data_IF_200326453032
#
_entry.id   IF_200326453032
#
_cell.length_a   1.000
_cell.length_b   1.000
_cell.length_c   1.000
_cell.angle_alpha   90.00
_cell.angle_beta   90.00
_cell.angle_gamma   90.00
#
_symmetry.space_group_name_H-M   'P 1'
#
loop_
_entity.id
_entity.type
_entity.pdbx_description
1 polymer ?
#
# COMPACT_ATOMS: atom_id res chain seq x y z
N UNK A 1 10.43 -6.65 -18.38
CA UNK A 1 9.08 -6.99 -17.92
C UNK A 1 9.12 -6.06 -16.63
N UNK A 2 8.14 -5.74 -15.81
CA UNK A 2 8.08 -4.69 -14.44
C UNK A 2 6.94 -6.04 -13.47
N UNK A 3 8.38 -6.77 -12.73
CA UNK A 3 7.50 -7.54 -11.64
C UNK A 3 6.85 -6.99 -10.57
N UNK A 4 6.23 -6.37 -10.39
CA UNK A 4 5.91 -5.83 -9.30
C UNK A 4 4.95 -6.74 -8.05
N UNK A 5 5.68 -6.21 -6.88
CA UNK A 5 5.24 -6.79 -5.68
C UNK A 5 6.78 -7.67 -5.07
N UNK A 6 7.55 -7.80 -5.91
CA UNK A 6 8.84 -8.48 -5.04
C UNK A 6 9.51 -8.13 -4.66
N UNK A 7 9.79 -6.60 -4.37
CA UNK A 7 10.54 -5.93 -3.62
C UNK A 7 10.65 -5.85 -2.02
N UNK A 8 11.66 -5.95 -1.14
CA UNK A 8 11.43 -5.67 0.32
C UNK A 8 10.64 -4.76 0.66
N UNK A 9 10.62 -3.67 0.31
CA UNK A 9 9.49 -2.32 0.50
C UNK A 9 11.00 -1.97 1.72
N UNK A 10 9.70 -0.96 2.91
CA UNK A 10 10.76 -0.34 4.06
C UNK A 10 10.37 -1.61 4.80
N UNK A 11 8.89 -2.12 4.79
CA UNK A 11 8.36 -3.11 5.90
C UNK A 11 8.71 -4.52 5.02
N UNK A 12 9.59 -5.60 5.83
CA UNK A 12 9.56 -7.17 5.41
C UNK A 12 8.19 -7.84 4.99
N UNK A 13 8.27 -8.52 4.50
CA UNK A 13 6.76 -9.27 4.00
C UNK A 13 6.85 -10.43 5.28
N UNK A 14 5.62 -10.42 5.99
CA UNK A 14 4.98 -10.51 6.46
C UNK A 14 4.67 -10.18 7.44
N UNK A 15 4.82 -8.78 7.79
CA UNK A 15 4.99 -7.85 8.12
C UNK A 15 3.27 -7.59 8.43
N UNK A 16 2.03 -7.48 9.99
CA UNK A 16 1.24 -7.22 9.92
C UNK A 16 1.05 -5.51 10.23
N UNK A 17 -0.10 -5.13 9.43
CA UNK A 17 -0.71 -3.75 8.94
C UNK A 17 -2.40 -3.74 8.99
N UNK A 18 -2.72 -2.46 9.55
CA UNK A 18 -3.73 -2.35 9.78
C UNK A 18 -3.82 -1.15 8.57
N UNK A 19 -5.33 -0.75 8.34
CA UNK A 19 -5.61 0.17 7.36
C UNK A 19 -5.97 1.43 7.86
N UNK A 20 -5.43 2.93 8.40
CA UNK A 20 -5.11 3.97 8.60
C UNK A 20 -6.37 4.81 8.29
N UNK A 21 -6.09 4.72 7.07
CA UNK A 21 -7.66 5.67 5.93
C UNK A 21 -8.17 4.94 5.08
N UNK A 22 -9.25 4.72 5.13
CA UNK A 22 -9.91 4.39 3.92
C UNK A 22 -11.02 5.32 3.44
N UNK A 23 -10.83 5.36 1.94
CA UNK A 23 -12.03 6.63 0.78
C UNK A 23 -12.91 5.59 0.78
N UNK A 24 -14.05 6.84 0.54
CA UNK A 24 -15.52 5.90 -0.27
C UNK A 24 -15.45 5.05 -1.25
N UNK A 25 -15.79 3.95 -1.20
CA UNK A 25 -15.60 3.26 -1.85
C UNK A 25 -14.34 1.67 -1.92
N UNK A 26 -13.74 2.28 -0.78
CA UNK A 26 -12.46 1.15 -0.74
C UNK A 26 -13.21 -0.29 -0.10
N UNK A 27 -12.49 -1.42 -0.73
CA UNK A 27 -13.12 -2.70 -0.13
C UNK A 27 -12.81 -2.83 0.97
N UNK A 28 -12.31 -2.47 2.22
CA UNK A 28 -11.27 -2.93 3.33
C UNK A 28 -11.93 -1.64 3.87
N UNK A 29 -11.99 -1.22 5.43
CA UNK A 29 -12.11 -0.39 6.40
C UNK A 29 -11.81 0.12 6.80
N UNK A 30 -11.37 1.21 7.99
CA UNK A 30 -10.69 1.48 8.87
C UNK A 30 -10.82 0.87 9.84
N UNK A 31 -9.15 0.35 10.27
CA UNK A 31 -9.00 -0.41 10.95
C UNK A 31 -8.48 -2.26 10.81
N UNK A 32 -9.43 -2.85 9.37
CA UNK A 32 -9.02 -4.11 8.49
C UNK A 32 -7.77 -4.12 9.17
N UNK A 33 -7.48 -5.51 9.39
CA UNK A 33 -5.75 -6.01 9.30
C UNK A 33 -5.76 -7.06 8.09
N UNK A 34 -4.58 -6.82 7.93
CA UNK A 34 -3.64 -7.53 6.79
C UNK A 34 -2.00 -8.01 7.17
N UNK A 35 -1.66 -8.76 6.29
CA UNK A 35 -0.47 -9.14 6.05
C UNK A 35 -0.03 -9.09 5.08
N UNK A 36 1.40 -7.99 5.14
CA UNK A 36 2.13 -7.30 3.19
C UNK A 36 2.95 -8.93 3.05
N UNK A 37 2.01 -8.97 1.92
CA UNK A 37 2.68 -10.11 0.65
C UNK A 37 3.85 -9.96 -0.35
N UNK A 38 3.96 -8.28 -0.70
CA UNK A 38 4.81 -8.45 -1.69
C UNK A 38 4.97 -6.26 -1.56
N UNK A 39 6.16 -5.81 -2.09
CA UNK A 39 6.16 -4.67 -1.93
C UNK A 39 7.18 -3.92 -3.42
N UNK A 40 6.82 -2.58 -3.71
CA UNK A 40 7.04 -1.74 -5.03
C UNK A 40 7.99 -0.97 -4.34
N UNK A 41 9.04 -0.81 -4.79
CA UNK A 41 9.85 0.31 -4.25
C UNK A 41 11.19 0.01 -2.91
N UNK A 42 11.68 0.61 -2.72
CA UNK A 42 11.31 2.07 -2.41
C UNK A 42 11.63 2.76 -3.68
N UNK A 43 11.08 3.76 -3.81
CA UNK A 43 10.71 4.69 -4.68
C UNK A 43 12.06 5.51 -4.63
N UNK A 44 12.69 5.82 -5.51
CA UNK A 44 13.29 7.05 -5.84
C UNK A 44 12.68 8.59 -6.04
N UNK A 45 13.78 9.66 -5.32
CA UNK A 45 12.33 10.98 -5.39
C UNK A 45 12.05 11.04 -7.12
N UNK A 46 12.88 10.97 -7.56
CA UNK A 46 12.05 10.97 -9.18
C UNK A 46 10.75 10.42 -9.27
N UNK A 47 11.34 8.80 -8.89
CA UNK A 47 9.62 7.50 -9.40
C UNK A 47 8.66 8.49 -8.68
N UNK A 48 9.03 9.08 -7.15
CA UNK A 48 7.80 9.09 -6.75
C UNK A 48 6.69 10.18 -7.06
N UNK A 49 7.61 11.58 -7.17
CA UNK A 49 6.73 12.46 -8.26
C UNK A 49 6.65 12.14 -9.38
N UNK A 50 6.68 11.03 -10.36
CA UNK A 50 5.54 10.41 -11.33
C UNK A 50 4.90 9.52 -10.42
N UNK A 51 5.37 8.84 -9.59
CA UNK A 51 3.75 8.21 -9.17
C UNK A 51 2.63 9.33 -8.47
N UNK A 52 3.24 10.22 -7.92
CA UNK A 52 1.79 11.15 -6.93
C UNK A 52 1.54 11.84 -8.21
N UNK A 53 1.95 11.86 -9.54
CA UNK A 53 1.06 12.64 -10.03
C UNK A 53 0.24 11.85 -10.96
N UNK A 54 0.40 10.30 -11.19
CA UNK A 54 -0.33 9.79 -11.73
C UNK A 54 -1.60 9.33 -10.64
N UNK A 55 -1.35 8.93 -9.18
CA UNK A 55 -2.10 9.21 -7.98
C UNK A 55 -3.16 9.70 -8.13
N UNK A 56 -2.64 11.22 -8.35
CA UNK A 56 -3.84 12.61 -8.21
C UNK A 56 -4.65 12.79 -9.43
N UNK A 57 -4.31 12.25 -10.85
CA UNK A 57 -5.11 11.72 -11.51
C UNK A 57 -5.78 10.47 -11.43
N UNK A 58 -5.70 9.71 -11.03
CA UNK A 58 -6.33 8.58 -10.39
C UNK A 58 -7.33 8.84 -9.53
N UNK A 59 -6.68 9.47 -8.66
CA UNK A 59 -7.86 9.67 -7.19
C UNK A 59 -7.67 11.02 -7.15
N UNK A 60 -8.76 12.00 -6.91
CA UNK A 60 -9.28 13.02 -6.89
C UNK A 60 -8.37 13.64 -5.16
N UNK A 61 -7.56 14.48 -5.05
CA UNK A 61 -6.28 14.57 -4.11
C UNK A 61 -6.14 13.70 -2.91
N UNK A 62 -4.61 13.51 -3.40
CA UNK A 62 -3.54 12.80 -2.91
C UNK A 62 -2.63 13.41 -2.79
N UNK A 63 -2.22 14.30 -1.33
CA UNK A 63 -1.25 15.54 -1.20
C UNK A 63 -0.30 14.64 -0.18
N UNK A 64 -0.20 13.15 0.07
CA UNK A 64 0.31 12.38 0.64
C UNK A 64 1.73 11.97 -0.18
N UNK A 65 2.50 11.68 0.31
CA UNK A 65 3.78 11.36 -0.56
C UNK A 65 4.13 9.87 0.00
N UNK A 66 4.05 9.06 -1.69
CA UNK A 66 4.18 7.65 -1.46
C UNK A 66 5.91 7.03 -1.72
N UNK A 67 6.57 6.46 -0.32
CA UNK A 67 7.68 5.93 -0.56
C UNK A 67 7.21 4.44 -1.13
N UNK A 68 6.80 3.75 -0.85
CA UNK A 68 6.50 2.33 -1.04
C UNK A 68 4.89 2.38 -1.27
N UNK A 69 4.77 1.22 -2.57
CA UNK A 69 3.46 -0.19 -2.49
C UNK A 69 3.45 -1.46 -2.29
N UNK A 70 2.48 -1.36 -1.50
CA UNK A 70 2.74 -3.12 -0.60
C UNK A 70 1.52 -3.68 -1.42
N UNK A 71 1.67 -4.72 -1.66
CA UNK A 71 0.56 -6.04 -1.51
C UNK A 71 -0.23 -6.22 -0.29
N UNK A 72 -1.07 -6.49 0.18
CA UNK A 72 -1.46 -6.87 1.24
C UNK A 72 -3.16 -7.93 1.22
N UNK A 73 -2.53 -8.83 1.89
CA UNK A 73 -3.34 -10.00 1.67
C UNK A 73 -4.27 -9.77 3.06
N UNK A 74 -5.88 -9.06 3.30
CA UNK A 74 -6.38 -8.66 4.37
C UNK A 74 -7.18 -10.22 4.79
N UNK A 75 -7.35 -9.97 6.40
CA UNK A 75 -8.06 -11.15 6.93
C UNK A 75 -9.45 -11.33 6.53
N UNK A 76 -10.23 -10.29 6.47
CA UNK A 76 -11.50 -10.29 5.84
C UNK A 76 -11.54 -10.62 4.38
N UNK A 77 -11.11 -10.84 3.43
CA UNK A 77 -10.48 -11.32 2.20
C UNK A 77 -9.66 -12.29 2.16
N UNK A 78 -9.40 -12.97 2.50
CA UNK A 78 -8.52 -14.22 2.22
C UNK A 78 -8.31 -14.54 0.94
N UNK A 79 -6.80 -15.05 0.80
CA UNK A 79 -6.21 -15.06 -0.89
C UNK A 79 -6.61 -14.39 -1.87
N UNK A 80 -6.80 -12.53 -1.89
CA UNK A 80 -6.70 -12.12 -3.00
C UNK A 80 -5.80 -10.69 -1.96
N UNK A 81 -4.43 -10.65 -2.82
CA UNK A 81 -4.06 -9.40 -2.10
C UNK A 81 -4.23 -8.16 -3.05
N UNK A 82 -4.16 -6.84 -2.21
CA UNK A 82 -4.79 -5.74 -3.02
C UNK A 82 -3.26 -4.59 -2.78
N UNK A 83 -2.88 -4.18 -3.72
CA UNK A 83 -1.99 -3.00 -3.69
C UNK A 83 -2.49 -1.60 -3.13
N UNK A 84 -1.72 -1.17 -2.09
CA UNK A 84 -2.12 -0.10 -1.24
C UNK A 84 -0.75 0.76 -1.16
N UNK A 85 -0.60 1.58 -1.43
CA UNK A 85 0.38 2.79 -0.70
C UNK A 85 0.27 3.26 0.77
N UNK A 86 1.85 3.16 0.98
CA UNK A 86 2.45 3.05 2.39
C UNK A 86 1.53 3.69 3.83
N UNK A 87 1.35 5.06 2.62
CA UNK A 87 0.50 6.31 3.76
C UNK A 87 -0.86 5.61 4.27
N UNK A 88 -1.42 4.51 3.62
CA UNK A 88 -2.45 4.03 4.11
C UNK A 88 -2.77 2.45 5.21
N UNK A 89 -1.44 2.57 5.83
CA UNK A 89 -1.05 1.33 6.27
C UNK A 89 -0.54 1.85 7.92
N UNK A 90 -0.60 1.45 8.29
CA UNK A 90 -0.26 1.11 10.21
C UNK A 90 0.41 -0.02 10.41
N UNK A 91 1.44 -0.17 11.19
CA UNK A 91 1.92 -1.34 11.84
C UNK A 91 0.84 -1.80 12.88
N UNK A 92 0.59 -2.87 12.61
CA UNK A 92 -0.40 -4.00 13.78
C UNK A 92 0.40 -3.85 14.90
N UNK A 93 -0.22 -3.47 15.88
CA UNK A 93 0.78 -4.54 17.20
C UNK A 93 0.14 -5.72 17.40
N UNK A 94 1.32 -6.31 17.72
CA UNK A 94 0.69 -8.04 17.72
C UNK A 94 0.50 -8.27 19.44
#
# INVERSE_FOLDING_TARGET
EIFVGQDEGEWPKGTRVRESHSNRGDTHQDGALGTIVGALGPFSPVERAEIILRLAEAEKNIDEDVVCIYWVEWDDFPGISVAIADYRLELAEI
#
